data_IF_515755719530
#
_entry.id   IF_515755719530
#
_cell.length_a   1.000
_cell.length_b   1.000
_cell.length_c   1.000
_cell.angle_alpha   90.00
_cell.angle_beta   90.00
_cell.angle_gamma   90.00
#
_symmetry.space_group_name_H-M   'P 1'
#
loop_
_entity.id
_entity.type
_entity.pdbx_description
1 polymer ?
#
# COMPACT_ATOMS: atom_id res chain seq x y z
N UNK A 1 -4.88 10.03 8.56
CA UNK A 1 -4.87 9.48 7.75
C UNK A 1 -4.57 10.13 6.09
N UNK A 2 -4.36 8.53 5.88
CA UNK A 2 -3.73 8.83 4.82
C UNK A 2 -3.48 8.02 3.75
N UNK A 3 -4.09 7.84 2.20
CA UNK A 3 -5.17 7.08 1.17
C UNK A 3 -3.95 7.19 -0.07
N UNK A 4 -3.01 5.94 -0.47
CA UNK A 4 -2.72 5.89 -1.72
C UNK A 4 -2.96 4.65 -2.52
N UNK A 5 -2.90 5.06 -4.07
CA UNK A 5 -3.28 4.18 -5.06
C UNK A 5 -2.20 2.99 -5.25
N UNK A 6 -2.01 2.02 -4.96
CA UNK A 6 -0.31 1.29 -5.60
C UNK A 6 -1.12 0.42 -6.29
N UNK A 7 0.26 -0.16 -7.42
CA UNK A 7 -0.34 -1.33 -8.23
C UNK A 7 0.42 -3.11 -7.43
N UNK A 8 -0.68 -3.30 -7.07
CA UNK A 8 -0.36 -4.89 -6.53
C UNK A 8 -0.27 -5.42 -7.26
N UNK A 9 1.01 -6.33 -6.64
CA UNK A 9 1.27 -7.59 -7.55
C UNK A 9 0.95 -8.72 -6.82
N UNK A 10 0.64 -9.74 -7.54
CA UNK A 10 0.13 -11.14 -6.52
C UNK A 10 0.36 -12.11 -7.93
N UNK A 11 1.03 -13.54 -7.43
CA UNK A 11 1.30 -13.97 -8.04
C UNK A 11 -0.09 -15.33 -8.28
N UNK A 12 -1.01 -14.71 -8.06
CA UNK A 12 -2.89 -15.59 -8.46
C UNK A 12 -3.14 -14.74 -9.38
N UNK A 13 -2.77 -13.32 -9.51
CA UNK A 13 -3.59 -12.55 -10.41
C UNK A 13 -2.54 -10.91 -10.93
N UNK A 14 -2.67 -10.63 -12.65
CA UNK A 14 -1.77 -9.62 -13.09
C UNK A 14 -2.18 -8.77 -12.16
N UNK A 15 -1.51 -7.49 -12.08
CA UNK A 15 -1.57 -5.98 -11.17
C UNK A 15 -2.73 -5.41 -11.48
N UNK A 16 -3.27 -5.02 -10.22
CA UNK A 16 -4.29 -4.06 -9.84
C UNK A 16 -4.36 -2.91 -9.00
N UNK A 17 -4.67 -1.61 -9.55
CA UNK A 17 -5.05 -0.79 -8.76
C UNK A 17 -5.64 -1.09 -7.10
N UNK A 18 -4.64 -1.24 -6.00
CA UNK A 18 -5.12 -1.17 -4.68
C UNK A 18 -5.05 -0.29 -3.89
N UNK A 19 -6.12 0.06 -3.58
CA UNK A 19 -6.50 1.66 -2.52
C UNK A 19 -5.52 0.86 -0.89
N UNK A 20 -3.92 1.88 -0.55
CA UNK A 20 -4.01 1.76 0.76
C UNK A 20 -4.48 2.59 1.46
N UNK A 21 -4.80 2.39 2.77
CA UNK A 21 -5.05 3.06 4.09
C UNK A 21 -4.42 3.30 5.16
N UNK A 22 -3.41 4.16 5.29
CA UNK A 22 -2.75 4.27 6.70
C UNK A 22 -3.00 5.07 7.84
N UNK A 23 -2.59 4.85 9.35
CA UNK A 23 -2.64 6.30 10.18
C UNK A 23 -1.46 6.06 10.96
N UNK A 24 -1.35 7.44 11.77
CA UNK A 24 -0.33 7.58 12.64
C UNK A 24 0.63 8.07 12.25
N UNK A 25 1.91 7.35 12.37
CA UNK A 25 3.21 7.08 11.68
C UNK A 25 3.55 6.53 10.52
N UNK A 26 2.44 5.30 9.86
CA UNK A 26 2.64 4.72 8.74
C UNK A 26 1.94 5.77 7.66
N UNK A 27 0.93 6.93 8.15
CA UNK A 27 0.71 7.86 7.15
C UNK A 27 1.82 8.83 6.20
N UNK A 28 2.42 9.19 7.95
CA UNK A 28 3.19 10.09 7.29
C UNK A 28 4.86 9.30 6.45
N UNK A 29 5.03 7.63 6.69
CA UNK A 29 5.66 7.03 5.86
C UNK A 29 5.17 6.69 4.24
N UNK A 30 4.06 6.51 4.28
CA UNK A 30 3.42 6.14 2.92
C UNK A 30 3.17 7.68 1.99
N UNK A 31 3.43 9.10 3.04
CA UNK A 31 3.19 9.76 2.32
C UNK A 31 4.65 10.43 1.72
N UNK A 32 5.56 9.78 2.01
CA UNK A 32 6.82 10.14 1.79
C UNK A 32 7.67 9.22 0.59
N UNK A 33 6.53 8.38 0.05
CA UNK A 33 6.84 7.21 -1.22
C UNK A 33 6.21 8.06 -2.48
N UNK A 34 7.23 8.03 -3.44
CA UNK A 34 6.99 8.16 -4.62
C UNK A 34 6.57 7.17 -5.71
N UNK A 35 5.69 8.03 -6.51
CA UNK A 35 5.42 7.38 -7.86
C UNK A 35 6.03 6.61 -8.57
N UNK A 36 6.33 5.25 -8.18
CA UNK A 36 7.23 4.25 -8.98
C UNK A 36 7.93 3.27 -8.30
N UNK A 37 8.02 3.73 -7.32
CA UNK A 37 8.40 3.31 -5.64
C UNK A 37 7.94 1.57 -5.22
N UNK A 38 8.50 0.84 -5.29
CA UNK A 38 8.06 -0.70 -5.14
C UNK A 38 8.64 -0.43 -3.40
N UNK A 39 7.24 -0.80 -2.30
CA UNK A 39 6.76 -1.25 -1.14
C UNK A 39 6.10 -2.07 -1.09
N UNK A 40 6.38 -2.63 0.10
CA UNK A 40 5.65 -3.72 0.74
C UNK A 40 4.84 -3.49 1.86
N UNK A 41 3.52 -3.84 1.45
CA UNK A 41 2.49 -3.10 2.40
C UNK A 41 1.99 -4.63 3.27
N UNK A 42 1.85 -4.55 4.60
CA UNK A 42 1.33 -5.27 5.82
C UNK A 42 -0.11 -5.14 6.05
N UNK A 43 -1.23 -5.44 6.07
CA UNK A 43 -2.31 -4.81 6.52
C UNK A 43 -3.38 -6.39 6.42
N UNK A 44 -4.76 -5.56 6.92
CA UNK A 44 -6.09 -6.47 6.49
C UNK A 44 -6.55 -5.74 5.02
N UNK A 45 -6.84 -6.39 4.34
CA UNK A 45 -7.81 -6.45 2.62
C UNK A 45 -9.00 -6.17 3.61
N UNK A 46 -9.86 -5.05 2.92
CA UNK A 46 -11.14 -4.95 2.99
C UNK A 46 -12.14 -4.27 1.84
N UNK A 47 -13.11 -5.12 1.53
CA UNK A 47 -14.06 -4.41 0.34
C UNK A 47 -14.64 -3.21 0.72
N UNK A 48 -14.56 -2.15 0.38
CA UNK A 48 -15.34 -0.71 0.57
C UNK A 48 -15.40 -0.04 -1.25
N UNK A 49 -16.22 -0.27 -2.01
CA UNK A 49 -16.68 0.11 -3.26
C UNK A 49 -15.31 -0.24 -4.16
N UNK A 50 -13.95 -0.39 -3.80
CA UNK A 50 -12.59 -0.72 -4.53
C UNK A 50 -12.02 -2.17 -3.22
N UNK A 51 -11.37 -2.36 -3.91
CA UNK A 51 -10.24 -3.49 -3.31
C UNK A 51 -9.39 -2.67 -2.31
N UNK A 52 -9.50 -2.42 -1.15
CA UNK A 52 -8.33 -1.61 0.13
C UNK A 52 -8.04 -2.24 1.05
N UNK A 53 -6.33 -1.85 1.52
CA UNK A 53 -5.93 -2.82 2.67
C UNK A 53 -5.69 -1.60 3.87
N UNK A 54 -6.32 -1.54 4.72
CA UNK A 54 -6.12 -1.23 6.13
C UNK A 54 -4.44 -1.60 6.75
N UNK A 55 -3.41 -0.48 6.56
CA UNK A 55 -2.41 -1.43 7.02
C UNK A 55 -1.68 -1.25 8.22
N UNK A 56 -0.83 -2.10 8.90
CA UNK A 56 -0.78 -1.87 9.94
C UNK A 56 1.27 -1.62 10.11
N UNK A 57 1.51 -1.59 8.85
CA UNK A 57 3.28 -1.28 8.28
C UNK A 57 3.51 -1.18 7.00
N UNK A 58 4.53 -0.47 6.39
CA UNK A 58 4.72 -0.39 5.30
C UNK A 58 6.33 0.09 5.56
N UNK A 59 7.07 -0.76 4.27
CA UNK A 59 8.34 -0.38 4.24
C UNK A 59 8.79 -0.46 2.70
N UNK A 60 9.32 0.84 2.62
CA UNK A 60 9.68 0.93 1.55
C UNK A 60 11.01 -0.42 1.43
N UNK A 61 11.24 -1.30 -0.27
CA UNK A 61 12.35 -2.24 -0.67
C UNK A 61 13.53 -0.83 -1.28
N UNK A 62 14.26 -1.14 -0.42
CA UNK A 62 15.94 -0.36 -0.46
C UNK A 62 16.54 -1.82 -1.04
N UNK A 63 16.68 -1.47 -2.04
CA UNK A 63 18.13 -1.84 -3.26
C UNK A 63 19.05 -2.19 -2.21
N UNK A 64 20.15 -2.88 -2.14
CA UNK A 64 20.98 -2.83 -1.29
C UNK A 64 22.36 -2.22 -2.17
#
# INVERSE_FOLDING_TARGET
MSVATILASSDKRSSYPLQVIAFDIDALTLMTFQRGQQITATGKTEWRSSYTMVIKSVESFQTP
#
